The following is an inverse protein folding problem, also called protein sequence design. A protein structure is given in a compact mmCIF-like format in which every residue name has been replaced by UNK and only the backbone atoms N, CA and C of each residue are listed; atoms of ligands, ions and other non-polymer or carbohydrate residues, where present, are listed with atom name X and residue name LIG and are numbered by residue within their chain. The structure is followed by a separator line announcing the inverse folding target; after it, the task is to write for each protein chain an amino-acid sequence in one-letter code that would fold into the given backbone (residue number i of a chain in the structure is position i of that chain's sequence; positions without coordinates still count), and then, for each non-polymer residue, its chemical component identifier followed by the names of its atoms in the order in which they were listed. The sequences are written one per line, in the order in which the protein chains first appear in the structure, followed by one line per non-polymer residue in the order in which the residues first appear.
data_IF_614611290616
#
_entry.id   IF_614611290616
#
_cell.length_a   1.000
_cell.length_b   1.000
_cell.length_c   1.000
_cell.angle_alpha   90.00
_cell.angle_beta   90.00
_cell.angle_gamma   90.00
#
_symmetry.space_group_name_H-M   'P 1'
#
loop_
_entity.id
_entity.type
_entity.pdbx_description
1 polymer ?
#
# COMPACT_ATOMS: atom_id res chain seq x y z
N UNK A 1 -24.25 -40.02 -33.90
CA UNK A 1 -25.27 -38.98 -33.94
C UNK A 1 -25.47 -37.79 -33.03
N UNK A 2 -24.48 -36.43 -33.17
CA UNK A 2 -24.21 -35.84 -32.35
C UNK A 2 -26.01 -34.49 -32.28
N UNK A 3 -26.06 -34.59 -31.06
CA UNK A 3 -27.41 -33.75 -30.71
C UNK A 3 -26.62 -32.76 -29.82
N UNK A 4 -26.57 -31.62 -30.98
CA UNK A 4 -26.17 -30.20 -30.03
C UNK A 4 -27.54 -29.54 -29.22
N UNK A 5 -27.34 -29.25 -28.18
CA UNK A 5 -28.29 -28.09 -27.19
C UNK A 5 -27.47 -27.21 -26.85
N UNK A 6 -27.66 -26.45 -27.61
CA UNK A 6 -27.48 -24.80 -27.30
C UNK A 6 -27.63 -24.51 -26.11
N UNK A 7 -26.35 -23.83 -25.15
CA UNK A 7 -26.26 -23.23 -23.76
C UNK A 7 -26.78 -21.53 -23.80
N UNK A 8 -27.48 -21.65 -23.96
CA UNK A 8 -28.66 -19.94 -23.19
C UNK A 8 -27.52 -19.17 -22.32
N UNK A 9 -26.52 -18.40 -22.68
CA UNK A 9 -26.20 -17.59 -21.30
C UNK A 9 -26.60 -17.44 -20.78
N UNK A 10 -27.72 -17.29 -19.82
CA UNK A 10 -28.45 -16.33 -19.05
C UNK A 10 -27.16 -14.93 -18.25
N UNK A 11 -27.69 -14.14 -19.19
CA UNK A 11 -27.33 -12.58 -18.55
C UNK A 11 -28.12 -12.64 -17.14
N UNK A 12 -26.75 -12.65 -15.57
CA UNK A 12 -27.18 -11.97 -14.55
C UNK A 12 -27.67 -10.35 -14.64
N UNK A 13 -28.47 -9.74 -14.77
CA UNK A 13 -28.10 -8.04 -15.09
C UNK A 13 -28.15 -8.15 -13.32
N UNK A 14 -27.18 -7.32 -12.31
CA UNK A 14 -26.87 -7.00 -11.74
C UNK A 14 -27.95 -5.59 -11.44
N UNK A 15 -29.16 -6.22 -10.42
CA UNK A 15 -29.79 -5.27 -10.31
C UNK A 15 -29.49 -4.49 -8.99
N UNK A 16 -28.83 -3.43 -9.08
CA UNK A 16 -28.77 -2.29 -8.05
C UNK A 16 -29.92 -2.21 -7.13
N UNK A 17 -30.28 -2.52 -6.17
CA UNK A 17 -31.00 -2.33 -5.23
C UNK A 17 -31.29 -0.55 -5.38
N UNK A 18 -32.71 -0.39 -5.71
CA UNK A 18 -33.09 1.26 -5.80
C UNK A 18 -34.16 1.38 -4.54
N UNK A 19 -33.49 1.57 -3.64
CA UNK A 19 -33.84 1.63 -2.51
C UNK A 19 -33.39 3.01 -1.32
N UNK A 20 -33.62 3.57 -2.36
CA UNK A 20 -33.46 5.02 -1.97
C UNK A 20 -34.05 5.77 -2.71
N UNK A 21 -35.44 6.22 -2.94
CA UNK A 21 -36.42 6.26 -3.57
C UNK A 21 -37.10 7.94 -2.51
N UNK A 22 -36.32 8.91 -2.45
CA UNK A 22 -36.28 9.95 -2.13
C UNK A 22 -36.24 11.70 -2.25
N UNK A 23 -34.74 11.30 -3.03
CA UNK A 23 -33.98 11.93 -3.62
C UNK A 23 -33.72 13.11 -5.27
N UNK A 24 -34.01 13.59 -5.48
CA UNK A 24 -33.83 14.09 -7.10
C UNK A 24 -32.38 14.22 -7.80
N UNK A 25 -32.61 13.19 -8.58
CA UNK A 25 -31.09 13.24 -9.55
C UNK A 25 -30.01 11.89 -8.64
N UNK A 26 -30.32 10.69 -8.94
CA UNK A 26 -30.39 9.37 -9.47
C UNK A 26 -29.34 9.33 -10.68
N UNK A 27 -28.44 9.39 -10.14
CA UNK A 27 -27.01 9.31 -11.73
C UNK A 27 -27.14 7.64 -11.54
N UNK A 28 -27.66 7.27 -12.85
CA UNK A 28 -27.46 5.88 -13.62
C UNK A 28 -26.02 5.61 -14.38
N UNK A 29 -25.55 4.39 -13.90
CA UNK A 29 -24.36 3.87 -14.73
C UNK A 29 -24.83 2.59 -15.35
N UNK A 30 -23.93 2.80 -16.78
CA UNK A 30 -24.41 1.47 -17.97
C UNK A 30 -23.40 0.49 -16.91
N UNK A 31 -22.28 0.42 -16.56
CA UNK A 31 -21.22 -0.67 -16.70
C UNK A 31 -20.80 0.16 -14.87
N UNK A 32 -19.97 -1.23 -14.36
CA UNK A 32 -19.57 -0.97 -13.37
C UNK A 32 -18.05 -0.50 -13.37
N UNK A 33 -17.77 0.00 -14.25
CA UNK A 33 -16.26 0.45 -14.58
C UNK A 33 -16.55 2.03 -14.95
N UNK A 34 -17.77 2.71 -15.80
CA UNK A 34 -18.37 3.98 -15.83
C UNK A 34 -18.71 4.20 -13.90
N UNK A 35 -19.61 3.55 -13.43
CA UNK A 35 -19.25 3.96 -11.94
C UNK A 35 -18.53 3.83 -11.54
N UNK A 36 -17.06 3.84 -11.25
CA UNK A 36 -15.86 3.91 -10.65
C UNK A 36 -15.14 4.68 -10.95
N UNK A 37 -14.86 5.24 -12.33
CA UNK A 37 -14.37 5.92 -13.24
C UNK A 37 -15.00 7.23 -12.63
N UNK A 38 -16.38 7.47 -12.55
CA UNK A 38 -17.25 8.99 -11.61
C UNK A 38 -16.94 9.15 -10.49
N UNK A 39 -16.71 7.92 -9.25
CA UNK A 39 -16.25 7.54 -8.33
C UNK A 39 -14.63 8.46 -7.76
N UNK A 40 -14.02 7.54 -8.91
CA UNK A 40 -12.38 7.74 -8.42
C UNK A 40 -12.60 9.45 -9.27
N UNK A 41 -13.25 9.99 -10.35
CA UNK A 41 -12.94 11.36 -10.57
C UNK A 41 -13.40 12.28 -9.40
N UNK A 42 -14.24 12.21 -8.74
CA UNK A 42 -15.06 13.09 -7.72
C UNK A 42 -13.65 12.69 -6.68
N UNK A 43 -13.46 11.89 -6.31
CA UNK A 43 -12.07 11.71 -5.41
C UNK A 43 -11.27 12.14 -5.61
N UNK A 44 -10.58 12.44 -6.76
CA UNK A 44 -9.16 13.38 -7.44
C UNK A 44 -9.33 14.45 -7.27
N UNK A 45 -10.67 15.19 -7.62
CA UNK A 45 -11.20 16.30 -7.77
C UNK A 45 -10.65 16.80 -5.91
N UNK A 46 -11.09 15.79 -4.95
CA UNK A 46 -11.36 16.38 -3.77
C UNK A 46 -9.70 16.33 -3.11
N UNK A 47 -9.03 15.30 -3.60
CA UNK A 47 -7.62 15.08 -2.77
C UNK A 47 -6.44 15.81 -3.67
N UNK A 48 -6.03 16.34 -5.16
CA UNK A 48 -5.51 16.86 -5.70
C UNK A 48 -5.52 18.08 -6.65
N UNK A 49 -7.02 18.53 -5.84
CA UNK A 49 -7.59 20.00 -6.63
C UNK A 49 -7.66 19.89 -7.88
N UNK A 50 -8.83 20.44 -8.92
CA UNK A 50 -8.93 20.56 -10.71
C UNK A 50 -8.33 21.47 -10.70
N UNK A 51 -7.55 21.58 -12.13
CA UNK A 51 -7.15 20.65 -12.93
C UNK A 51 -6.38 19.52 -12.60
N UNK A 52 -6.54 18.27 -12.63
CA UNK A 52 -6.09 16.75 -12.77
C UNK A 52 -4.73 17.16 -13.42
N UNK A 53 -3.68 16.76 -13.00
CA UNK A 53 -2.32 16.37 -13.20
C UNK A 53 -2.51 15.37 -14.49
N UNK A 54 -1.62 15.31 -15.82
CA UNK A 54 -1.16 14.32 -16.74
C UNK A 54 -1.10 12.64 -16.12
N UNK A 55 -0.21 12.82 -14.99
CA UNK A 55 0.04 11.74 -14.53
C UNK A 55 -0.84 11.06 -14.03
N UNK A 56 -1.74 11.59 -12.77
CA UNK A 56 -3.16 11.32 -12.16
C UNK A 56 -3.90 10.37 -13.55
N UNK A 57 -4.42 11.25 -14.56
CA UNK A 57 -5.06 10.72 -15.30
C UNK A 57 -5.08 9.46 -15.92
N UNK A 58 -3.10 9.45 -16.52
CA UNK A 58 -2.69 8.08 -17.17
C UNK A 58 -2.94 7.03 -16.06
N UNK A 59 -2.13 7.71 -15.22
CA UNK A 59 -2.31 6.39 -13.96
C UNK A 59 -3.87 6.08 -13.81
N UNK A 60 -5.24 6.92 -13.56
CA UNK A 60 -6.06 5.93 -13.14
C UNK A 60 -6.76 5.23 -14.26
N UNK A 61 -6.45 5.84 -15.50
CA UNK A 61 -6.86 4.87 -16.68
C UNK A 61 -6.27 4.05 -17.08
N UNK A 62 -4.90 3.63 -16.51
CA UNK A 62 -4.10 2.68 -16.93
C UNK A 62 -4.67 1.80 -15.51
N UNK A 63 -4.67 2.45 -14.45
CA UNK A 63 -5.77 0.97 -12.79
C UNK A 63 -7.26 0.34 -13.66
N UNK A 64 -7.96 1.43 -14.03
CA UNK A 64 -9.28 1.08 -14.15
C UNK A 64 -9.28 -0.36 -15.64
N UNK A 65 -8.17 0.10 -16.42
CA UNK A 65 -7.94 -0.95 -17.01
C UNK A 65 -7.60 -2.07 -16.92
N UNK A 66 -6.38 -2.01 -15.84
CA UNK A 66 -5.95 -3.26 -15.52
C UNK A 66 -7.15 -3.97 -14.56
N UNK A 67 -7.88 -3.42 -13.99
CA UNK A 67 -8.99 -3.90 -13.57
C UNK A 67 -10.22 -4.74 -14.00
N UNK A 68 -10.37 -3.89 -14.94
CA UNK A 68 -11.65 -4.39 -16.06
C UNK A 68 -11.18 -5.89 -16.88
N UNK A 69 -9.80 -5.85 -17.33
CA UNK A 69 -8.85 -7.11 -17.93
C UNK A 69 -9.00 -8.39 -16.94
N UNK A 70 -8.62 -7.48 -15.62
CA UNK A 70 -9.00 -8.98 -14.77
C UNK A 70 -9.92 -9.15 -14.61
N UNK A 71 -11.13 -8.32 -14.83
CA UNK A 71 -12.56 -8.97 -14.41
C UNK A 71 -13.10 -8.30 -13.08
N UNK A 72 -12.54 -7.61 -12.39
CA UNK A 72 -12.44 -7.79 -10.87
C UNK A 72 -13.44 -6.25 -10.75
N UNK A 73 -14.16 -5.28 -11.68
CA UNK A 73 -14.49 -4.60 -11.42
C UNK A 73 -15.79 -4.08 -10.70
N UNK A 74 -16.56 -5.31 -10.82
CA UNK A 74 -18.04 -5.77 -10.38
C UNK A 74 -17.87 -5.25 -8.48
N UNK A 75 -16.62 -6.25 -8.21
CA UNK A 75 -15.90 -6.48 -6.53
C UNK A 75 -15.57 -5.34 -6.12
N UNK A 76 -14.99 -4.25 -7.00
CA UNK A 76 -14.63 -2.96 -6.29
C UNK A 76 -15.62 -1.97 -6.52
N UNK A 77 -16.45 -2.02 -7.30
CA UNK A 77 -17.78 -1.47 -7.32
C UNK A 77 -18.24 -1.65 -6.09
N UNK A 78 -18.80 -2.80 -5.55
CA UNK A 78 -19.28 -3.43 -4.55
C UNK A 78 -18.81 -3.36 -3.61
N UNK A 79 -17.47 -3.24 -3.25
CA UNK A 79 -16.40 -2.81 -2.04
C UNK A 79 -16.89 -0.73 -1.86
N UNK A 80 -16.62 -0.06 -3.30
CA UNK A 80 -16.38 0.69 -2.78
C UNK A 80 -17.88 1.45 -2.06
N UNK A 81 -19.31 0.59 -2.70
CA UNK A 81 -20.58 0.71 -2.15
C UNK A 81 -20.45 0.76 -0.62
N UNK A 82 -20.23 -0.59 -0.27
CA UNK A 82 -19.86 -0.73 1.36
C UNK A 82 -18.99 -0.08 1.63
N UNK A 83 -18.20 0.46 1.50
CA UNK A 83 -17.52 1.54 2.06
C UNK A 83 -18.05 2.88 1.97
N UNK A 84 -18.83 3.28 1.83
CA UNK A 84 -19.37 4.49 1.70
C UNK A 84 -20.42 4.54 2.40
N UNK A 85 -21.32 2.78 2.79
CA UNK A 85 -22.15 2.85 3.53
C UNK A 85 -21.37 2.76 5.17
N UNK A 86 -20.63 2.17 5.30
CA UNK A 86 -19.54 2.18 6.24
C UNK A 86 -19.20 3.00 6.92
N UNK A 87 -19.00 4.34 6.41
CA UNK A 87 -18.52 5.76 6.30
C UNK A 87 -19.85 6.41 6.95
N UNK A 88 -20.99 6.27 6.22
CA UNK A 88 -22.54 6.72 6.57
C UNK A 88 -22.57 6.10 7.90
N UNK A 89 -22.12 5.40 8.71
CA UNK A 89 -22.59 4.52 9.76
C UNK A 89 -21.58 4.63 11.25
N UNK A 90 -20.39 6.01 10.74
CA UNK A 90 -19.66 5.87 11.13
C UNK A 90 -17.94 5.23 11.49
N UNK A 91 -18.17 3.97 10.57
CA UNK A 91 -16.77 2.89 10.66
C UNK A 91 -15.69 4.14 9.88
N UNK A 92 -14.50 4.27 10.90
CA UNK A 92 -13.68 4.71 10.23
C UNK A 92 -12.35 3.65 9.42
N UNK A 93 -12.08 4.39 8.60
CA UNK A 93 -11.36 3.43 7.45
C UNK A 93 -9.84 3.74 7.59
N UNK A 94 -9.20 2.99 7.61
CA UNK A 94 -7.79 2.57 8.08
C UNK A 94 -6.76 3.12 6.62
N UNK A 95 -6.04 3.29 6.59
CA UNK A 95 -4.75 3.84 5.70
C UNK A 95 -4.79 2.12 4.87
N UNK A 96 -4.81 1.34 5.31
CA UNK A 96 -4.85 0.20 4.14
C UNK A 96 -3.33 -0.89 4.45
N UNK A 97 -3.71 -1.86 4.14
CA UNK A 97 -2.53 -2.55 4.49
C UNK A 97 -1.91 -4.05 2.93
N UNK A 98 -1.08 -4.56 3.19
CA UNK A 98 -0.56 -5.10 1.98
C UNK A 98 -0.43 -4.55 0.76
N UNK A 99 -0.91 -4.73 -0.72
CA UNK A 99 -0.57 -4.32 -1.79
C UNK A 99 -1.72 -2.82 -2.18
N UNK A 100 -2.58 -3.06 -1.47
CA UNK A 100 -3.80 -2.43 -2.08
C UNK A 100 -3.74 -0.91 -2.00
N UNK A 101 -2.78 -0.75 -0.78
CA UNK A 101 -2.26 0.89 -0.70
C UNK A 101 -1.31 1.66 -2.01
N UNK A 102 -0.93 0.58 -2.52
CA UNK A 102 -0.37 0.96 -4.08
C UNK A 102 -0.79 1.16 -5.39
N UNK A 103 -2.83 1.29 -5.09
CA UNK A 103 -3.78 1.41 -6.13
C UNK A 103 -3.85 3.09 -5.95
N UNK A 104 -4.08 3.82 -6.83
CA UNK A 104 -4.54 5.50 -7.09
C UNK A 104 -6.13 5.12 -7.07
N UNK A 105 -6.88 3.83 -7.85
CA UNK A 105 -8.06 3.58 -8.41
C UNK A 105 -8.64 3.42 -6.59
N UNK A 106 -7.78 2.61 -5.96
CA UNK A 106 -8.55 2.14 -4.36
C UNK A 106 -8.40 3.69 -3.30
N UNK A 107 -7.19 4.31 -3.07
CA UNK A 107 -6.97 5.43 -3.26
C UNK A 107 -7.98 6.52 -3.34
N UNK A 108 -8.42 6.65 -4.35
CA UNK A 108 -9.52 7.96 -4.87
C UNK A 108 -10.85 7.48 -4.27
N UNK A 109 -11.26 6.40 -4.41
CA UNK A 109 -12.12 5.53 -4.19
C UNK A 109 -12.66 5.86 -2.56
N UNK A 110 -11.69 5.93 -1.71
CA UNK A 110 -10.80 5.96 0.00
C UNK A 110 -11.58 4.53 0.55
N UNK A 111 -11.16 3.82 -0.34
CA UNK A 111 -10.79 2.44 -0.06
C UNK A 111 -9.24 2.21 0.82
N UNK A 112 -8.53 2.67 -0.07
CA UNK A 112 -7.32 2.84 1.41
C UNK A 112 -6.96 4.45 1.77
N UNK A 113 -6.39 4.77 2.49
CA UNK A 113 -5.71 6.63 2.62
C UNK A 113 -4.33 7.06 1.85
N UNK A 114 -3.97 6.25 1.80
CA UNK A 114 -2.49 6.22 1.24
C UNK A 114 -2.40 6.71 0.29
N UNK A 115 -1.57 8.19 -0.34
CA UNK A 115 -1.84 8.30 -1.17
C UNK A 115 -0.02 7.93 -2.45
N UNK A 116 -0.66 6.70 -3.49
CA UNK A 116 0.40 5.94 -4.22
C UNK A 116 1.44 6.71 -4.87
N UNK A 117 1.55 8.02 -5.17
CA UNK A 117 2.25 8.52 -5.92
C UNK A 117 3.40 9.32 -5.14
N UNK A 118 2.67 10.00 -4.22
CA UNK A 118 3.38 10.72 -2.97
C UNK A 118 4.74 9.93 -2.60
N UNK A 119 4.41 8.70 -2.32
CA UNK A 119 4.85 7.42 -1.98
C UNK A 119 5.78 6.50 -3.02
N UNK A 120 5.67 6.78 -4.19
CA UNK A 120 6.20 5.85 -5.36
C UNK A 120 5.88 4.63 -5.48
N UNK A 121 4.63 4.29 -4.84
CA UNK A 121 3.63 2.98 -5.22
C UNK A 121 3.62 2.50 -6.10
N UNK A 122 3.70 1.42 -6.44
CA UNK A 122 4.09 0.49 -8.03
C UNK A 122 2.48 -0.04 -7.96
N UNK A 123 1.63 0.14 -8.85
CA UNK A 123 0.46 -0.34 -9.19
C UNK A 123 0.60 -1.77 -9.66
N UNK A 124 1.60 -2.02 -10.11
CA UNK A 124 1.78 -3.60 -10.45
C UNK A 124 2.41 -4.61 -9.37
N UNK A 125 2.18 -3.94 -8.29
CA UNK A 125 2.47 -4.68 -6.91
C UNK A 125 1.30 -5.01 -6.56
N UNK A 126 0.31 -4.45 -6.77
CA UNK A 126 -1.31 -4.87 -6.36
C UNK A 126 -1.75 -5.77 -7.62
N UNK A 127 -1.86 -5.43 -8.59
CA UNK A 127 -2.53 -5.86 -9.71
C UNK A 127 -1.34 -5.72 -11.44
N UNK A 128 -0.92 -6.96 -11.68
CA UNK A 128 -0.03 -7.29 -12.55
C UNK A 128 -0.59 -7.51 -13.59
N UNK A 129 -0.93 -6.83 -14.98
CA UNK A 129 -1.26 -7.43 -15.80
C UNK A 129 -0.80 -8.53 -16.69
N UNK A 130 0.74 -9.05 -16.28
CA UNK A 130 1.51 -9.43 -17.03
C UNK A 130 1.92 -10.46 -16.45
N UNK A 131 1.01 -10.62 -15.09
CA UNK A 131 1.57 -12.19 -14.09
C UNK A 131 0.01 -12.04 -13.24
N UNK A 132 -1.14 -12.29 -13.53
CA UNK A 132 -2.40 -12.23 -13.29
C UNK A 132 -2.46 -13.13 -11.61
N UNK A 133 -2.00 -13.10 -10.53
CA UNK A 133 -2.48 -13.24 -9.62
C UNK A 133 -3.36 -12.91 -8.45
N UNK A 134 -4.18 -13.90 -7.96
CA UNK A 134 -5.41 -13.50 -7.15
C UNK A 134 -4.58 -12.55 -6.04
N UNK A 135 -5.65 -11.24 -6.30
CA UNK A 135 -5.46 -9.87 -5.44
C UNK A 135 -6.21 -10.01 -3.95
N UNK A 136 -5.67 -9.34 -3.17
CA UNK A 136 -5.98 -9.46 -2.09
C UNK A 136 -6.27 -8.01 -1.04
N UNK A 137 -7.53 -7.66 -0.81
CA UNK A 137 -8.02 -6.27 -0.40
C UNK A 137 -8.55 -6.46 1.25
N UNK A 138 -7.47 -6.01 2.15
CA UNK A 138 -8.09 -6.41 3.35
C UNK A 138 -7.99 -5.08 3.93
N UNK A 139 -9.36 -4.52 4.36
CA UNK A 139 -9.78 -3.20 4.61
C UNK A 139 -9.71 -2.98 6.13
N UNK A 140 -9.22 -2.23 6.75
CA UNK A 140 -8.96 -1.78 8.35
C UNK A 140 -10.07 -1.19 8.54
N UNK A 141 -10.77 -1.67 9.64
CA UNK A 141 -11.82 -0.70 10.12
C UNK A 141 -12.04 -0.71 11.81
N UNK A 142 -12.26 0.79 12.14
CA UNK A 142 -12.81 0.74 13.57
C UNK A 142 -13.81 -0.50 13.80
N UNK A 143 -13.97 -0.64 15.30
CA UNK A 143 -15.36 -1.70 15.90
C UNK A 143 -16.73 -0.79 15.94
N UNK A 144 -16.54 0.56 15.82
CA UNK A 144 -17.70 1.46 15.52
C UNK A 144 -18.73 1.05 14.44
N UNK A 145 -19.82 1.45 14.26
CA UNK A 145 -20.94 0.73 13.60
C UNK A 145 -21.25 -0.67 12.99
N UNK A 146 -21.94 -0.94 12.47
CA UNK A 146 -22.58 -2.31 11.89
C UNK A 146 -21.45 -3.17 10.78
N UNK A 147 -20.51 -3.93 11.75
CA UNK A 147 -19.61 -4.93 10.65
C UNK A 147 -20.37 -5.88 10.24
N UNK A 148 -19.95 -6.19 8.76
CA UNK A 148 -20.76 -7.68 8.12
C UNK A 148 -19.90 -9.06 9.24
N UNK A 149 -20.91 -10.01 9.82
CA UNK A 149 -20.98 -10.60 10.81
C UNK A 149 -19.69 -11.64 10.11
N UNK A 150 -18.64 -11.67 11.48
CA UNK A 150 -17.50 -12.99 11.39
C UNK A 150 -18.11 -14.20 11.18
N UNK A 151 -17.46 -14.78 9.74
CA UNK A 151 -17.56 -16.12 9.91
C UNK A 151 -16.79 -16.92 11.40
N UNK A 152 -17.09 -18.02 12.22
CA UNK A 152 -16.76 -18.35 13.02
C UNK A 152 -15.32 -19.44 13.13
N UNK A 153 -14.92 -19.99 11.24
CA UNK A 153 -13.82 -19.89 11.47
C UNK A 153 -12.67 -18.95 10.91
N UNK A 154 -12.83 -17.57 11.05
CA UNK A 154 -12.03 -16.90 10.12
C UNK A 154 -11.23 -15.43 10.99
N UNK A 155 -10.10 -15.37 10.52
CA UNK A 155 -9.63 -14.31 11.32
C UNK A 155 -9.80 -12.94 11.09
N UNK A 156 -10.65 -12.96 10.15
CA UNK A 156 -11.51 -11.41 9.94
C UNK A 156 -12.98 -11.66 9.16
N UNK A 157 -13.68 -10.19 8.87
CA UNK A 157 -14.64 -10.82 8.00
C UNK A 157 -14.67 -10.93 6.41
N UNK A 158 -14.53 -12.53 6.35
CA UNK A 158 -14.87 -12.54 4.62
C UNK A 158 -15.55 -12.04 3.67
N UNK A 159 -15.62 -10.97 2.86
CA UNK A 159 -16.76 -10.41 2.35
C UNK A 159 -16.58 -10.85 0.64
N UNK A 160 -16.08 -11.36 0.36
CA UNK A 160 -15.64 -12.20 -1.39
C UNK A 160 -14.81 -12.94 -1.14
N UNK A 161 -14.67 -13.73 -2.23
CA UNK A 161 -14.01 -14.84 -2.29
C UNK A 161 -13.96 -15.76 -3.46
N UNK A 162 -12.80 -15.03 -4.28
CA UNK A 162 -12.99 -16.21 -6.01
C UNK A 162 -11.69 -16.23 -6.39
N UNK A 163 -11.19 -16.92 -7.37
CA UNK A 163 -10.02 -16.79 -8.01
C UNK A 163 -8.92 -15.94 -8.12
N UNK A 164 -9.76 -15.19 -8.80
CA UNK A 164 -9.09 -13.50 -9.10
C UNK A 164 -9.32 -12.64 -7.67
N UNK A 165 -10.14 -12.42 -6.81
CA UNK A 165 -10.13 -11.67 -5.84
C UNK A 165 -10.47 -11.97 -4.19
N UNK A 166 -9.60 -11.31 -3.25
CA UNK A 166 -10.49 -11.92 -2.07
C UNK A 166 -10.99 -10.20 -1.18
N UNK A 167 -11.56 -10.21 -0.75
CA UNK A 167 -12.67 -8.74 0.10
C UNK A 167 -12.23 -9.28 1.56
N UNK A 168 -11.44 -8.48 2.16
CA UNK A 168 -11.81 -8.77 3.77
C UNK A 168 -11.84 -7.97 4.65
N UNK A 169 -12.47 -8.04 6.02
CA UNK A 169 -12.49 -6.97 7.11
C UNK A 169 -11.65 -7.35 8.18
N UNK A 170 -10.92 -6.62 8.42
CA UNK A 170 -10.04 -6.41 9.51
C UNK A 170 -10.33 -5.24 10.47
N UNK A 171 -10.85 -6.14 11.83
CA UNK A 171 -11.14 -4.82 12.69
C UNK A 171 -9.76 -4.51 13.84
N UNK A 172 -9.54 -3.42 13.94
CA UNK A 172 -8.47 -2.55 14.42
C UNK A 172 -8.89 -1.97 15.81
N UNK A 173 -8.69 -2.19 16.57
CA UNK A 173 -8.40 -1.68 17.99
C UNK A 173 -7.97 -0.44 18.11
N UNK A 174 -7.02 -0.10 17.08
CA UNK A 174 -6.11 1.41 17.40
C UNK A 174 -7.07 1.88 16.42
N UNK A 175 -7.63 1.33 15.47
CA UNK A 175 -8.56 2.30 14.52
C UNK A 175 -9.50 3.30 15.59
N UNK A 176 -10.62 2.05 16.12
CA UNK A 176 -11.36 2.29 17.02
C UNK A 176 -10.88 3.74 18.07
N UNK A 177 -9.42 3.64 18.55
CA UNK A 177 -9.42 4.11 19.87
C UNK A 177 -8.97 5.65 18.73
N UNK A 178 -8.22 5.72 17.71
CA UNK A 178 -8.15 6.95 17.19
C UNK A 178 -9.51 7.61 16.54
N UNK A 179 -10.28 7.05 15.95
CA UNK A 179 -11.99 7.42 16.30
C UNK A 179 -12.35 8.20 17.36
N UNK A 180 -12.44 7.55 18.69
CA UNK A 180 -12.76 7.65 19.56
C UNK A 180 -12.00 9.32 19.70
N UNK A 181 -10.27 9.28 19.82
CA UNK A 181 -10.12 10.27 20.06
C UNK A 181 -10.16 11.33 19.22
N UNK A 182 -10.76 11.43 17.82
CA UNK A 182 -10.93 12.39 17.04
C UNK A 182 -12.37 12.79 17.56
N UNK A 183 -13.59 11.98 18.21
CA UNK A 183 -14.88 12.48 18.23
C UNK A 183 -14.55 13.22 19.80
N UNK A 184 -13.62 13.07 20.50
CA UNK A 184 -13.36 13.30 21.86
C UNK A 184 -12.95 14.99 21.77
N UNK A 185 -11.76 15.41 20.43
CA UNK A 185 -11.36 16.26 19.98
C UNK A 185 -12.20 17.50 19.45
N UNK A 186 -13.23 16.69 18.93
CA UNK A 186 -14.32 17.14 18.14
C UNK A 186 -15.48 17.79 19.39
N UNK A 187 -15.59 16.88 20.19
CA UNK A 187 -16.93 17.70 21.02
C UNK A 187 -16.44 18.32 22.05
N UNK A 188 -15.14 18.05 23.00
CA UNK A 188 -14.13 19.29 23.84
C UNK A 188 -13.79 20.47 23.60
N UNK A 189 -13.41 20.24 21.82
CA UNK A 189 -12.37 21.49 21.50
C UNK A 189 -13.47 22.02 20.19
N UNK A 190 -14.12 21.35 19.39
CA UNK A 190 -14.91 21.80 18.26
C UNK A 190 -14.13 22.11 17.13
N UNK A 191 -13.03 21.40 17.52
CA UNK A 191 -12.30 20.92 16.34
C UNK A 191 -12.15 19.57 15.48
N UNK A 192 -12.49 19.82 14.10
CA UNK A 192 -12.49 18.48 13.49
C UNK A 192 -10.97 17.93 12.38
N UNK A 193 -10.69 16.67 13.16
CA UNK A 193 -9.57 16.47 12.40
C UNK A 193 -9.45 15.34 10.96
N UNK A 194 -9.06 15.99 10.30
CA UNK A 194 -8.71 15.45 9.26
C UNK A 194 -7.50 14.50 8.99
N UNK A 195 -7.41 13.18 9.33
CA UNK A 195 -6.45 12.79 9.61
C UNK A 195 -5.38 12.74 7.79
N UNK A 196 -5.67 12.94 6.50
CA UNK A 196 -5.24 13.14 5.80
C UNK A 196 -4.68 14.08 5.26
N UNK A 197 -4.86 15.34 6.27
CA UNK A 197 -4.30 16.38 6.24
C UNK A 197 -3.46 16.28 7.52
N UNK A 198 -3.24 15.77 8.26
CA UNK A 198 -1.74 15.63 9.11
C UNK A 198 -0.64 15.56 8.58
N UNK A 199 0.34 17.00 8.55
CA UNK A 199 1.59 16.34 8.02
C UNK A 199 2.74 15.37 8.46
N UNK A 200 3.63 15.29 7.58
CA UNK A 200 4.18 14.25 8.14
C UNK A 200 5.68 14.34 8.72
N UNK A 201 6.22 15.26 9.37
CA UNK A 201 7.18 15.92 9.23
C UNK A 201 6.79 17.23 10.51
N UNK A 202 5.92 17.00 10.87
CA UNK A 202 5.66 18.24 12.17
C UNK A 202 6.87 17.68 13.32
N UNK A 203 7.76 18.65 13.78
CA UNK A 203 8.55 18.49 14.50
C UNK A 203 8.55 17.88 16.26
N UNK A 204 7.26 18.30 16.44
CA UNK A 204 6.90 17.92 17.52
C UNK A 204 6.44 16.74 17.87
N UNK A 205 5.71 15.78 17.06
CA UNK A 205 5.65 14.60 16.86
C UNK A 205 6.49 13.89 16.97
N UNK A 206 7.58 14.28 15.82
CA UNK A 206 8.86 13.59 15.50
C UNK A 206 9.17 13.48 16.81
N UNK A 207 9.31 13.99 17.79
CA UNK A 207 10.66 14.53 19.24
C UNK A 207 9.91 13.70 20.20
N UNK A 208 8.35 13.20 20.15
CA UNK A 208 7.65 13.09 21.25
C UNK A 208 8.16 11.42 20.84
N UNK A 209 7.84 10.68 19.61
CA UNK A 209 7.99 9.65 19.22
C UNK A 209 8.94 8.70 19.95
N UNK A 210 8.17 7.88 20.70
CA UNK A 210 9.00 6.61 21.50
C UNK A 210 8.97 7.10 22.96
N UNK A 211 8.49 8.36 23.09
CA UNK A 211 8.42 8.76 24.62
C UNK A 211 6.97 9.16 25.24
N UNK A 212 6.12 8.54 24.51
CA UNK A 212 4.89 9.00 24.88
C UNK A 212 4.21 8.03 26.04
N UNK A 213 4.26 9.46 26.99
CA UNK A 213 3.07 8.13 28.11
C UNK A 213 1.87 7.69 28.23
N UNK A 214 1.62 6.58 28.18
CA UNK A 214 0.06 6.13 28.43
C UNK A 214 -0.59 6.02 27.21
N UNK A 215 0.03 6.47 25.87
CA UNK A 215 -1.14 5.87 24.67
C UNK A 215 -0.66 4.99 23.70
N UNK A 216 -1.65 3.80 23.68
CA UNK A 216 -1.35 2.46 22.84
C UNK A 216 -0.61 3.38 21.66
N UNK A 217 0.25 3.55 21.50
CA UNK A 217 0.62 3.92 19.71
C UNK A 217 1.04 2.74 18.77
N UNK A 218 0.21 2.44 17.61
CA UNK A 218 0.17 1.00 16.70
C UNK A 218 1.69 0.83 16.88
N UNK A 219 2.41 -0.34 17.33
CA UNK A 219 3.72 -0.79 16.50
C UNK A 219 4.76 -0.26 17.08
N UNK A 220 4.69 1.51 17.85
CA UNK A 220 5.77 2.03 18.36
C UNK A 220 6.50 1.42 20.00
N UNK A 221 5.18 0.69 20.71
CA UNK A 221 5.94 0.79 21.92
C UNK A 221 6.32 -1.44 21.74
N UNK A 222 6.54 -2.12 20.22
CA UNK A 222 7.65 -3.14 20.69
C UNK A 222 8.73 -2.87 21.24
N UNK A 223 9.07 -3.27 21.90
CA UNK A 223 10.38 -3.61 22.69
C UNK A 223 11.56 -3.85 21.61
N UNK A 224 11.71 -4.47 20.93
CA UNK A 224 12.35 -4.55 19.68
C UNK A 224 12.50 -3.35 19.02
N UNK A 225 11.73 -2.32 18.51
CA UNK A 225 11.51 -1.00 18.17
C UNK A 225 12.31 -0.04 19.08
N UNK A 226 11.59 -0.29 20.38
CA UNK A 226 12.04 0.49 21.46
C UNK A 226 13.62 0.53 21.61
N UNK A 227 14.07 -0.74 21.83
CA UNK A 227 15.91 -0.78 21.81
C UNK A 227 16.70 -0.15 20.51
N UNK A 228 16.03 -0.35 19.40
CA UNK A 228 16.73 -0.24 17.80
C UNK A 228 16.90 1.52 17.85
N UNK A 229 15.62 2.05 18.71
CA UNK A 229 15.46 3.33 18.24
C UNK A 229 16.75 4.35 19.46
N UNK A 230 16.70 3.77 20.41
CA UNK A 230 18.25 4.20 21.29
C UNK A 230 19.22 4.21 20.15
N UNK A 231 19.53 3.44 19.12
CA UNK A 231 20.67 3.19 18.13
C UNK A 231 20.04 4.95 16.96
N UNK A 232 19.45 3.97 16.37
CA UNK A 232 18.47 4.97 15.18
C UNK A 232 18.68 6.62 15.01
N UNK A 233 18.01 6.64 16.62
CA UNK A 233 17.29 7.98 16.77
C UNK A 233 16.91 8.71 15.97
N UNK A 234 15.43 8.01 15.03
CA UNK A 234 14.51 8.89 14.28
C UNK A 234 13.84 10.03 14.30
N UNK A 235 14.40 10.61 13.06
CA UNK A 235 14.19 12.44 13.19
C UNK A 235 13.26 12.51 11.91
N UNK A 236 12.91 11.46 11.12
CA UNK A 236 11.84 11.84 9.84
C UNK A 236 10.75 10.64 9.82
N UNK A 237 9.53 10.90 9.13
CA UNK A 237 9.21 9.67 8.82
C UNK A 237 9.57 8.69 8.47
N UNK A 238 10.24 9.05 7.36
CA UNK A 238 11.56 8.33 6.79
C UNK A 238 11.66 7.26 7.32
N UNK A 239 12.63 7.36 8.40
CA UNK A 239 13.18 6.34 9.46
C UNK A 239 12.46 5.61 10.31
N UNK A 240 11.00 6.79 10.59
CA UNK A 240 10.02 5.89 11.19
C UNK A 240 9.47 4.16 10.16
N UNK A 241 9.49 4.79 9.00
CA UNK A 241 9.05 3.40 7.64
C UNK A 241 10.17 2.58 7.67
N UNK A 242 11.57 3.09 7.47
CA UNK A 242 12.54 2.05 7.88
C UNK A 242 12.74 1.14 9.03
N UNK A 243 12.23 1.57 10.51
CA UNK A 243 12.47 1.15 12.01
C UNK A 243 11.06 0.18 11.91
N UNK A 244 9.80 0.44 11.10
CA UNK A 244 8.79 -0.81 10.60
C UNK A 244 8.72 -1.47 9.82
N UNK A 245 9.75 -1.28 8.86
CA UNK A 245 10.54 -2.21 7.89
C UNK A 245 11.14 -3.24 8.34
N UNK A 246 11.93 -2.79 9.57
CA UNK A 246 13.14 -3.83 10.40
C UNK A 246 12.14 -4.73 11.05
N UNK A 247 11.27 -4.00 11.53
CA UNK A 247 10.05 -4.90 12.38
C UNK A 247 9.64 -6.18 11.76
N UNK A 248 8.75 -6.01 9.85
CA UNK A 248 8.86 -6.79 9.39
C UNK A 248 9.35 -7.52 8.85
N UNK A 249 10.84 -7.47 8.40
CA UNK A 249 11.87 -7.49 7.70
C UNK A 249 12.34 -8.81 8.51
N UNK A 250 12.79 -9.95 7.93
CA UNK A 250 13.87 -10.93 8.81
C UNK A 250 15.15 -10.64 8.62
N UNK A 251 15.64 -9.82 8.13
CA UNK A 251 16.92 -8.89 7.89
C UNK A 251 17.38 -8.32 9.42
N UNK A 252 17.97 -9.18 10.40
CA UNK A 252 18.18 -8.39 11.23
C UNK A 252 19.71 -7.69 10.64
N UNK A 253 20.23 -8.45 9.81
CA UNK A 253 22.05 -7.50 9.30
C UNK A 253 22.32 -6.54 8.93
N UNK A 254 20.86 -5.83 8.13
CA UNK A 254 20.67 -4.59 7.18
C UNK A 254 21.11 -3.76 8.46
N UNK A 255 20.95 -3.79 9.46
CA UNK A 255 20.41 -2.90 10.66
C UNK A 255 21.93 -1.79 11.18
N UNK A 256 22.85 -2.61 11.44
CA UNK A 256 24.55 -2.07 11.78
C UNK A 256 24.85 -0.72 10.58
N UNK A 257 24.40 -1.43 9.02
CA UNK A 257 24.70 -0.61 8.29
C UNK A 257 23.71 0.68 8.00
N UNK A 258 22.92 0.20 8.20
CA UNK A 258 21.69 1.56 8.17
C UNK A 258 22.04 2.58 8.89
N UNK A 259 22.48 2.14 10.41
CA UNK A 259 22.91 2.71 11.76
C UNK A 259 24.13 3.89 11.53
N UNK A 260 25.34 2.90 10.65
CA UNK A 260 26.25 4.06 10.22
C UNK A 260 26.15 4.65 8.89
N UNK A 261 25.44 4.03 8.41
CA UNK A 261 25.26 5.45 6.94
C UNK A 261 24.22 7.03 7.70
N UNK A 262 23.28 6.39 8.60
CA UNK A 262 22.54 7.28 8.90
C UNK A 262 23.18 8.50 10.11
N UNK A 263 24.21 7.90 10.57
CA UNK A 263 25.13 8.68 11.69
C UNK A 263 25.98 9.14 10.68
N UNK A 264 26.74 9.01 9.22
CA UNK A 264 27.52 9.64 8.48
C UNK A 264 28.71 8.45 8.95
N UNK A 265 28.24 7.66 9.75
CA UNK A 265 29.73 6.65 9.47
C UNK A 265 30.54 6.04 8.89
N UNK A 266 29.48 6.03 8.16
CA UNK A 266 29.84 4.95 6.08
C UNK A 266 29.45 5.85 5.44
N UNK A 267 30.05 5.98 4.52
CA UNK A 267 29.60 6.49 2.66
C UNK A 267 29.03 5.55 2.45
N UNK A 268 27.75 6.15 1.81
CA UNK A 268 26.58 5.73 0.93
C UNK A 268 27.09 5.28 -0.36
N UNK A 269 27.68 4.11 -0.76
CA UNK A 269 28.24 3.84 -2.00
C UNK A 269 27.22 3.33 -3.19
N UNK A 270 27.46 3.71 -4.05
CA UNK A 270 26.40 3.02 -5.03
C UNK A 270 26.64 2.41 -6.07
N UNK A 271 26.43 0.69 -6.41
CA UNK A 271 27.46 -0.13 -7.16
C UNK A 271 26.95 0.64 -8.76
N UNK A 272 25.95 1.15 -8.98
CA UNK A 272 25.64 1.66 -10.26
C UNK A 272 24.94 3.49 -9.95
N UNK A 273 25.25 4.55 -10.57
CA UNK A 273 24.51 5.45 -10.11
C UNK A 273 23.09 5.78 -10.29
N UNK A 274 22.51 5.09 -11.56
CA UNK A 274 21.73 4.82 -11.51
C UNK A 274 20.16 4.16 -10.49
N UNK A 275 20.60 3.74 -9.19
CA UNK A 275 20.26 3.04 -8.08
C UNK A 275 20.54 4.35 -6.95
N UNK A 276 20.88 5.00 -7.13
CA UNK A 276 20.74 5.96 -6.36
C UNK A 276 18.97 6.55 -6.14
N UNK A 277 18.24 7.41 -7.35
CA UNK A 277 17.30 7.79 -7.02
C UNK A 277 16.42 6.49 -6.17
N UNK A 278 16.69 5.59 -6.44
CA UNK A 278 16.04 4.24 -5.79
C UNK A 278 15.86 4.03 -4.35
N UNK A 279 17.01 4.03 -4.24
CA UNK A 279 17.71 3.37 -3.14
C UNK A 279 18.32 4.91 -1.91
N UNK A 280 18.13 6.15 -2.41
CA UNK A 280 18.70 7.21 -1.38
C UNK A 280 17.55 7.60 0.19
N UNK A 281 16.31 7.29 -0.55
CA UNK A 281 15.21 7.10 0.75
C UNK A 281 15.89 5.61 1.73
N UNK A 282 16.44 4.77 1.60
CA UNK A 282 16.95 3.72 2.00
C UNK A 282 18.59 3.51 2.85
N UNK A 283 19.26 4.87 2.20
CA UNK A 283 20.77 5.17 2.77
C UNK A 283 21.66 3.88 2.16
N UNK A 284 21.22 3.73 0.88
CA UNK A 284 22.00 2.99 -0.31
C UNK A 284 21.45 1.51 -0.04
N UNK A 285 20.55 0.96 0.78
CA UNK A 285 20.22 -0.66 1.28
C UNK A 285 18.98 -0.61 0.83
N UNK A 286 19.22 -1.99 -0.22
CA UNK A 286 17.79 -2.16 -1.02
C UNK A 286 17.15 -3.06 0.09
N UNK A 287 15.63 -2.33 0.46
CA UNK A 287 14.94 -2.50 1.79
C UNK A 287 13.27 -3.33 1.20
N UNK A 288 13.25 -2.55 -0.18
CA UNK A 288 11.64 -3.36 -0.29
C UNK A 288 11.64 -3.46 -1.91
N UNK A 289 10.42 -4.82 -1.65
CA UNK A 289 10.40 -5.05 -2.89
C UNK A 289 10.27 -4.13 -3.98
N UNK A 290 9.68 -3.51 -4.08
CA UNK A 290 9.36 -1.93 -5.01
C UNK A 290 10.59 -1.83 -5.62
N UNK A 291 11.77 -1.62 -4.80
CA UNK A 291 13.07 -1.39 -5.18
C UNK A 291 13.86 -2.02 -6.18
N UNK A 292 13.43 -3.44 -5.93
CA UNK A 292 14.19 -4.44 -6.59
C UNK A 292 13.29 -4.67 -8.14
N UNK A 293 12.23 -4.03 -8.26
CA UNK A 293 11.24 -4.07 -9.31
C UNK A 293 11.36 -2.49 -10.20
N UNK A 294 11.86 -1.47 -9.69
CA UNK A 294 12.17 -0.10 -9.90
C UNK A 294 13.64 -0.50 -10.71
N UNK A 295 14.42 -0.78 -10.20
CA UNK A 295 16.34 -1.39 -9.81
C UNK A 295 16.41 -2.25 -11.98
N UNK A 296 15.41 -2.91 -11.33
CA UNK A 296 15.65 -4.46 -12.59
C UNK A 296 15.16 -3.29 -14.25
N UNK A 297 13.62 -2.54 -13.41
CA UNK A 297 13.56 -1.84 -14.91
C UNK A 297 14.71 -0.65 -15.44
N UNK A 298 15.19 -0.12 -14.38
CA UNK A 298 16.09 0.58 -14.79
C UNK A 298 17.45 0.55 -15.24
N UNK A 299 17.99 -0.61 -14.95
CA UNK A 299 19.24 -1.46 -14.89
C UNK A 299 19.15 -2.26 -16.16
N UNK A 300 18.04 -2.71 -16.26
CA UNK A 300 17.85 -3.92 -17.21
C UNK A 300 16.97 -3.88 -18.19
N UNK A 301 16.25 -2.91 -18.07
CA UNK A 301 15.14 -2.49 -19.20
C UNK A 301 13.90 -3.50 -18.72
N UNK A 302 13.76 -4.27 -17.79
CA UNK A 302 12.66 -5.30 -17.58
C UNK A 302 11.16 -4.47 -17.80
N UNK A 303 10.01 -5.33 -18.09
CA UNK A 303 8.75 -5.21 -18.68
C UNK A 303 8.31 -4.77 -16.64
N UNK A 304 7.20 -4.63 -16.55
CA UNK A 304 6.12 -4.24 -15.43
C UNK A 304 5.86 -5.68 -14.76
N UNK A 305 5.91 -7.33 -15.76
CA UNK A 305 5.87 -8.41 -15.50
C UNK A 305 7.06 -8.74 -15.49
N UNK A 306 8.12 -8.53 -16.07
CA UNK A 306 9.71 -9.12 -15.59
C UNK A 306 10.00 -8.45 -14.44
N UNK A 307 10.02 -7.72 -13.92
CA UNK A 307 10.01 -7.22 -12.64
C UNK A 307 9.53 -7.38 -11.56
N UNK A 308 8.19 -8.23 -11.49
CA UNK A 308 7.25 -8.65 -10.47
C UNK A 308 7.86 -10.40 -10.77
N UNK A 309 8.28 -10.59 -11.74
CA UNK A 309 8.52 -12.11 -11.72
C UNK A 309 9.74 -12.54 -11.22
N UNK A 310 11.28 -11.12 -11.26
CA UNK A 310 12.17 -11.12 -10.34
C UNK A 310 12.05 -11.44 -9.27
N UNK A 311 11.31 -10.13 -8.62
CA UNK A 311 11.24 -9.77 -7.12
C UNK A 311 10.64 -11.34 -6.53
N UNK A 312 9.58 -11.97 -7.62
CA UNK A 312 8.84 -13.13 -6.74
C UNK A 312 9.73 -14.03 -6.61
N UNK A 313 10.29 -14.26 -7.29
CA UNK A 313 11.81 -15.68 -7.52
C UNK A 313 12.41 -15.74 -7.08
N UNK A 314 13.48 -14.51 -6.55
CA UNK A 314 14.35 -14.24 -5.57
C UNK A 314 14.02 -14.02 -4.29
N UNK A 315 12.29 -13.67 -3.86
CA UNK A 315 11.85 -13.74 -2.72
C UNK A 315 11.55 -15.15 -1.97
N UNK A 316 10.87 -15.88 -2.87
CA UNK A 316 10.83 -17.23 -2.95
C UNK A 316 11.79 -18.25 -2.89
N UNK A 317 12.99 -17.92 -3.40
CA UNK A 317 14.16 -18.75 -3.64
C UNK A 317 13.65 -19.36 -4.79
N UNK A 318 12.96 -19.25 -6.47
CA UNK A 318 12.94 -20.60 -7.15
C UNK A 318 14.20 -19.97 -7.55
N UNK A 319 14.85 -21.49 -7.46
CA UNK A 319 16.71 -21.53 -8.55
C UNK A 319 15.98 -21.15 -10.01
N UNK A 320 15.26 -21.90 -10.43
CA UNK A 320 15.48 -22.26 -12.20
C UNK A 320 14.68 -20.66 -12.44
N UNK A 321 13.84 -20.19 -12.22
CA UNK A 321 13.29 -18.81 -12.38
C UNK A 321 13.92 -17.72 -12.20
N UNK A 322 14.86 -17.54 -11.07
CA UNK A 322 16.24 -16.82 -10.68
C UNK A 322 17.69 -16.84 -12.13
N UNK A 323 17.35 -18.03 -12.31
CA UNK A 323 18.67 -18.17 -13.16
C UNK A 323 18.62 -17.64 -14.43
N UNK A 324 17.06 -17.67 -15.20
CA UNK A 324 16.59 -17.23 -16.45
C UNK A 324 16.52 -15.83 -15.97
N UNK A 325 15.91 -15.19 -15.04
CA UNK A 325 16.20 -13.91 -14.88
C UNK A 325 17.35 -13.05 -14.64
N UNK A 326 18.32 -14.09 -13.75
CA UNK A 326 19.76 -13.25 -14.00
C UNK A 326 20.56 -13.35 -15.46
N UNK A 327 19.90 -14.14 -16.27
CA UNK A 327 20.84 -14.56 -18.14
C UNK A 327 20.23 -13.07 -18.14
N UNK A 328 19.12 -13.19 -18.32
CA UNK A 328 18.04 -11.79 -18.47
C UNK A 328 18.71 -10.34 -17.87
N UNK A 329 18.56 -10.06 -16.98
CA UNK A 329 19.36 -8.99 -16.11
C UNK A 329 20.04 -8.87 -16.51
N UNK A 330 21.73 -9.36 -16.48
CA UNK A 330 22.66 -9.09 -17.21
C UNK A 330 22.76 -9.01 -18.62
N UNK A 331 22.18 -9.35 -19.55
CA UNK A 331 21.92 -9.21 -20.97
C UNK A 331 21.34 -7.34 -21.15
N UNK A 332 20.76 -7.31 -20.40
CA UNK A 332 19.86 -5.78 -20.10
C UNK A 332 20.60 -5.06 -19.67
N UNK A 333 21.30 -5.44 -18.87
CA UNK A 333 22.26 -4.21 -18.39
C UNK A 333 23.47 -3.83 -19.12
N UNK A 334 24.14 -5.03 -19.48
CA UNK A 334 24.82 -4.96 -20.65
C UNK A 334 24.59 -4.14 -21.99
N UNK A 335 23.41 -4.42 -22.14
CA UNK A 335 23.03 -3.71 -23.34
C UNK A 335 23.03 -2.16 -22.79
N UNK A 336 22.70 -2.18 -21.58
CA UNK A 336 22.71 -0.49 -21.31
C UNK A 336 24.00 -0.19 -21.36
N UNK A 337 25.16 -0.84 -21.13
CA UNK A 337 26.30 0.07 -21.06
C UNK A 337 26.63 -0.27 -19.84
N UNK A 338 26.39 -1.23 -18.72
CA UNK A 338 26.68 -1.04 -17.41
C UNK A 338 28.28 -2.57 -17.72
N UNK A 339 29.17 -2.57 -16.89
CA UNK A 339 29.91 -3.15 -16.66
C UNK A 339 29.22 -4.69 -15.99
N UNK A 340 29.65 -5.89 -16.86
CA UNK A 340 29.05 -7.52 -16.11
C UNK A 340 29.56 -7.79 -14.79
N UNK A 341 30.90 -7.38 -14.37
CA UNK A 341 31.31 -7.26 -13.06
C UNK A 341 30.52 -7.14 -11.81
N UNK A 342 30.34 -5.48 -12.33
CA UNK A 342 28.95 -4.71 -11.52
C UNK A 342 27.57 -5.42 -11.34
N UNK A 343 27.08 -5.33 -12.50
CA UNK A 343 25.83 -5.96 -12.38
C UNK A 343 25.78 -7.59 -11.71
N UNK A 344 26.91 -8.48 -11.34
CA UNK A 344 27.17 -9.37 -10.86
C UNK A 344 27.20 -9.21 -9.44
N UNK A 345 27.94 -8.18 -9.12
CA UNK A 345 28.04 -7.89 -7.81
C UNK A 345 26.36 -7.16 -7.32
N UNK A 346 25.66 -6.48 -8.03
CA UNK A 346 24.22 -5.82 -7.61
C UNK A 346 23.45 -7.14 -7.65
N UNK A 347 23.54 -7.99 -8.73
CA UNK A 347 23.05 -9.70 -8.67
C UNK A 347 23.26 -10.01 -7.54
N UNK A 348 24.23 -11.06 -6.92
CA UNK A 348 24.38 -11.22 -5.94
C UNK A 348 24.38 -11.05 -4.63
N UNK A 349 24.14 -9.35 -4.75
CA UNK A 349 23.56 -8.80 -3.36
C UNK A 349 21.63 -8.56 -3.10
N UNK A 350 21.16 -8.32 -4.82
CA UNK A 350 19.90 -9.14 -4.52
C UNK A 350 19.36 -10.87 -4.23
N UNK A 351 20.16 -11.64 -4.44
CA UNK A 351 20.10 -13.06 -4.19
C UNK A 351 19.98 -12.89 -2.59
N UNK A 352 20.96 -12.10 -1.92
CA UNK A 352 20.81 -12.70 -0.20
C UNK A 352 19.81 -11.59 0.59
N UNK A 353 19.86 -10.37 -0.52
CA UNK A 353 18.64 -9.26 0.51
C UNK A 353 17.19 -9.72 0.04
N UNK A 354 16.93 -10.45 -1.30
CA UNK A 354 15.74 -10.57 -1.66
C UNK A 354 14.60 -11.00 -0.23
N UNK A 355 14.95 -11.92 0.45
CA UNK A 355 14.22 -12.84 1.16
C UNK A 355 14.12 -11.72 2.54
N UNK A 356 14.91 -10.93 2.86
CA UNK A 356 14.53 -9.78 3.62
C UNK A 356 14.03 -8.75 3.26
N UNK A 357 13.62 -8.73 2.21
CA UNK A 357 12.60 -7.20 1.55
C UNK A 357 11.30 -6.97 2.06
N UNK A 358 10.95 -6.22 2.48
CA UNK A 358 9.32 -5.73 3.08
C UNK A 358 8.60 -5.48 1.91
N UNK A 359 7.10 -5.73 1.54
CA UNK A 359 6.37 -4.88 0.73
C UNK A 359 6.04 -3.21 1.43
N UNK A 360 6.75 -2.31 0.32
CA UNK A 360 6.90 -0.72 0.76
C UNK A 360 4.99 -0.41 1.13
N UNK A 361 3.60 -0.35 0.37
CA UNK A 361 3.25 -0.02 0.51
C UNK A 361 2.03 -0.46 2.07
N UNK A 362 2.24 -1.55 2.02
CA UNK A 362 2.35 -2.46 3.60
C UNK A 362 2.90 -1.08 4.89
N UNK A 363 4.37 -0.91 4.88
CA UNK A 363 4.72 -0.62 5.82
C UNK A 363 4.44 1.00 5.52
N UNK A 364 4.63 1.58 4.70
CA UNK A 364 3.34 2.96 4.34
C UNK A 364 2.03 3.25 5.01
N UNK A 365 1.16 2.36 4.98
CA UNK A 365 0.04 2.44 6.19
C UNK A 365 0.19 2.19 7.55
N UNK A 366 1.21 1.05 7.75
CA UNK A 366 1.14 0.95 9.45
C UNK A 366 2.15 2.33 9.43
N UNK A 367 2.84 2.93 8.90
CA UNK A 367 3.50 4.32 9.52
C UNK A 367 3.20 5.27 9.81
N UNK A 368 2.06 5.24 8.87
CA UNK A 368 1.27 6.59 8.88
C UNK A 368 0.41 6.77 9.75
N UNK A 369 -0.71 5.26 10.06
CA UNK A 369 -1.37 5.02 11.79
C UNK A 369 -0.58 5.32 12.44
N UNK A 370 0.82 4.64 13.05
CA UNK A 370 1.53 4.95 14.13
C UNK A 370 1.58 6.72 14.13
N UNK A 371 2.36 7.32 12.87
CA UNK A 371 1.94 8.58 13.17
C UNK A 371 1.05 9.38 13.87
N UNK A 372 -0.41 8.96 12.85
CA UNK A 372 -1.11 9.86 13.28
C UNK A 372 -1.56 9.65 14.67
N UNK A 373 -1.48 8.71 14.84
CA UNK A 373 -2.08 8.46 16.55
C UNK A 373 -0.88 9.33 17.81
N UNK A 374 0.77 9.43 17.35
CA UNK A 374 1.32 9.53 18.01
C UNK A 374 1.44 11.49 18.02
N UNK A 375 0.49 11.95 16.81
CA UNK A 375 0.54 13.47 16.78
C UNK A 375 -0.68 13.37 17.31
N UNK A 376 -1.72 12.78 17.72
CA UNK A 376 -2.85 13.08 18.09
C UNK A 376 -2.48 13.39 19.91
N UNK A 377 -1.57 12.27 20.64
CA UNK A 377 -1.19 12.41 21.50
C UNK A 377 -0.06 12.79 22.06
N UNK A 378 0.36 13.98 20.93
CA UNK A 378 1.16 14.92 21.02
C UNK A 378 0.82 16.72 21.31
N UNK A 379 -0.21 16.84 20.21
CA UNK A 379 -0.86 17.79 19.98
C UNK A 379 -2.32 17.86 21.37
N UNK A 380 -2.87 16.80 21.82
CA UNK A 380 -3.90 16.68 21.96
C UNK A 380 -4.12 15.83 23.51
N UNK A 381 -2.81 16.42 24.57
CA UNK A 381 -2.68 15.14 25.49
C UNK A 381 -3.83 14.77 26.54
N UNK A 382 -4.61 15.95 26.46
CA UNK A 382 -5.90 15.70 27.37
C UNK A 382 -6.72 14.75 27.32
N UNK A 383 -7.41 15.41 26.02
CA UNK A 383 -8.10 14.11 24.55
C UNK A 383 -8.74 13.01 25.78
#
# INVERSE_FOLDING_TARGET
MIKSTNGQKRKRELKISSSLSSRPNTICFETPKDYLLYQATKGAEERYCAPLSTEIQQRLALELRAVEEAGITPQIAMLHEQIVKAKQQGVLIGNGRGTAPSSLLLYLLGITRVDPLKHGLLFERFLNPDTPTKVSIDIEVSERGTLPQRKEDHPYTLLYDSDAIRIGWLTLSHLTWLQDRMEQIKHRLGKEIQLGAIPTDDPDTLQSIGKERGGRCYLLQAPRLQQLWKEIKPDSFNDLMLSIAILYSKGQEIVPTYIARKQGKEPINYLLPVMEPYLSETYGITLYQEQIMQLAKAIANFSSGESDRLRLALYRGLTDESAKMRSQFLAGGQKQGYDKIILEKVWSEWVRIAPLTVNKSHIVGATLLAYQMSYLNTHYPVE
#
